data_IF_257093683498
#
_entry.id   IF_257093683498
#
_cell.length_a   1.000
_cell.length_b   1.000
_cell.length_c   1.000
_cell.angle_alpha   90.00
_cell.angle_beta   90.00
_cell.angle_gamma   90.00
#
_symmetry.space_group_name_H-M   'P 1'
#
loop_
_entity.id
_entity.type
_entity.pdbx_description
1 polymer ?
#
# COMPACT_ATOMS: atom_id res chain seq x y z
N UNK A 1 2.35 10.78 6.05
CA UNK A 1 2.08 10.33 6.87
C UNK A 1 2.83 10.23 8.53
N UNK A 2 2.56 10.76 9.20
CA UNK A 2 3.02 11.33 10.71
C UNK A 2 3.49 10.27 11.48
N UNK A 3 3.32 8.68 11.26
CA UNK A 3 4.16 7.33 11.90
C UNK A 3 5.51 6.99 11.03
N UNK A 4 5.49 7.11 9.88
CA UNK A 4 6.52 6.67 8.93
C UNK A 4 7.55 7.36 9.15
N UNK A 5 7.27 9.26 9.40
CA UNK A 5 8.71 10.08 9.63
C UNK A 5 8.62 10.25 10.94
N UNK A 6 8.47 9.38 11.81
CA UNK A 6 8.66 9.63 13.61
C UNK A 6 9.32 8.10 13.69
N UNK A 7 8.77 7.25 12.54
CA UNK A 7 10.02 5.57 12.71
C UNK A 7 11.25 6.02 11.76
N UNK A 8 11.45 6.83 10.91
CA UNK A 8 12.81 7.12 10.14
C UNK A 8 13.24 8.14 11.34
N UNK A 9 12.77 9.04 11.98
CA UNK A 9 13.27 9.73 12.80
C UNK A 9 14.23 9.03 14.06
N UNK A 10 13.42 7.98 14.43
CA UNK A 10 13.93 7.26 15.94
C UNK A 10 15.33 6.69 15.28
N UNK A 11 14.78 5.77 14.14
CA UNK A 11 15.92 4.66 13.05
C UNK A 11 17.72 5.70 13.00
N UNK A 12 16.91 6.94 12.34
CA UNK A 12 18.44 7.85 11.94
C UNK A 12 18.78 8.64 13.35
N UNK A 13 18.37 8.48 14.77
CA UNK A 13 18.94 8.99 15.43
C UNK A 13 19.47 7.75 15.99
N UNK A 14 19.25 6.61 16.15
CA UNK A 14 20.43 5.59 16.48
C UNK A 14 21.37 4.98 15.63
N UNK A 15 21.70 5.84 14.47
CA UNK A 15 23.06 5.85 13.66
C UNK A 15 22.21 4.69 12.66
N UNK A 16 21.21 4.44 12.31
CA UNK A 16 20.75 3.59 10.95
C UNK A 16 20.44 4.63 9.54
N UNK A 17 20.68 4.63 8.81
CA UNK A 17 20.90 5.23 8.02
C UNK A 17 19.15 4.56 7.02
N UNK A 18 18.85 5.44 6.65
CA UNK A 18 17.24 5.16 6.32
C UNK A 18 16.80 5.60 4.97
N UNK A 19 16.23 5.12 3.75
CA UNK A 19 15.62 5.49 2.80
C UNK A 19 14.01 5.13 2.88
N UNK A 20 13.20 6.07 3.16
CA UNK A 20 11.70 6.46 2.79
C UNK A 20 11.27 6.30 1.96
N UNK A 21 10.14 5.50 0.92
CA UNK A 21 9.76 5.20 -0.29
C UNK A 21 8.61 5.31 0.21
N UNK A 22 7.52 5.90 -0.82
CA UNK A 22 6.30 6.81 -0.63
C UNK A 22 5.59 5.78 -1.29
N UNK A 23 3.97 5.74 -1.56
CA UNK A 23 3.07 5.09 -2.21
C UNK A 23 3.11 5.35 -3.27
N UNK A 24 2.38 4.57 -4.39
CA UNK A 24 2.40 4.36 -6.24
C UNK A 24 1.09 5.19 -6.22
N UNK A 25 -0.01 4.96 -5.23
CA UNK A 25 -1.48 5.35 -5.33
C UNK A 25 -2.02 6.23 -5.39
N UNK A 26 -1.72 7.04 -4.64
CA UNK A 26 -2.39 8.64 -4.69
C UNK A 26 -1.70 9.03 -5.44
N UNK A 27 -0.92 9.48 -6.39
CA UNK A 27 -0.03 10.28 -7.02
C UNK A 27 -0.40 9.48 -8.50
N UNK A 28 -0.88 8.09 -8.63
CA UNK A 28 -1.11 7.68 -10.07
C UNK A 28 -2.83 7.84 -10.13
N UNK A 29 -3.50 7.92 -8.83
CA UNK A 29 -4.90 8.41 -9.40
C UNK A 29 -4.96 9.83 -9.82
N UNK A 30 -4.66 10.15 -8.63
CA UNK A 30 -4.77 12.08 -9.01
C UNK A 30 -4.48 12.02 -10.45
N UNK A 31 -3.08 12.21 -11.31
CA UNK A 31 -3.26 12.17 -12.44
C UNK A 31 -4.15 11.51 -13.19
N UNK A 32 -4.55 10.52 -13.03
CA UNK A 32 -5.52 9.73 -14.05
C UNK A 32 -6.81 10.27 -13.93
N UNK A 33 -7.04 11.87 -12.86
CA UNK A 33 -8.38 12.44 -12.66
C UNK A 33 -9.29 11.55 -11.41
N UNK A 34 -8.73 10.72 -10.70
CA UNK A 34 -9.57 10.00 -9.56
C UNK A 34 -9.73 8.62 -9.59
N UNK A 35 -10.53 7.58 -9.03
CA UNK A 35 -10.59 6.65 -9.47
C UNK A 35 -12.41 6.31 -9.09
N UNK A 36 -12.43 5.66 -10.37
CA UNK A 36 -13.82 5.64 -11.11
C UNK A 36 -14.49 4.48 -10.11
N UNK A 37 -15.91 4.39 -9.53
CA UNK A 37 -16.40 4.15 -8.40
C UNK A 37 -17.36 3.34 -9.36
N UNK A 38 -17.48 2.98 -10.57
CA UNK A 38 -18.02 2.14 -11.55
C UNK A 38 -17.18 1.09 -12.08
N UNK A 39 -15.84 1.29 -11.33
CA UNK A 39 -14.66 -0.05 -12.21
C UNK A 39 -15.17 -0.67 -11.06
N UNK A 40 -15.65 -0.71 -9.56
CA UNK A 40 -15.55 -1.84 -8.53
C UNK A 40 -16.36 -2.74 -9.49
N UNK A 41 -15.69 -4.07 -8.79
CA UNK A 41 -16.86 -5.09 -8.92
C UNK A 41 -16.44 -5.93 -10.63
N UNK A 42 -15.62 -5.02 -11.58
CA UNK A 42 -15.82 -5.16 -12.95
C UNK A 42 -14.00 -5.73 -13.51
N UNK A 43 -13.73 -5.88 -14.65
CA UNK A 43 -12.59 -6.48 -14.64
C UNK A 43 -11.61 -4.84 -15.31
N UNK A 44 -12.37 -4.06 -15.12
CA UNK A 44 -11.28 -2.43 -14.76
C UNK A 44 -10.96 -2.80 -13.38
N UNK A 45 -11.38 -2.98 -12.53
CA UNK A 45 -10.74 -2.69 -11.22
C UNK A 45 -9.85 -3.96 -10.29
N UNK A 46 -10.40 -5.30 -11.46
CA UNK A 46 -9.14 -5.90 -11.60
C UNK A 46 -7.41 -5.23 -12.25
N UNK A 47 -7.79 -4.68 -13.51
CA UNK A 47 -6.50 -4.68 -14.04
C UNK A 47 -5.98 -3.00 -13.19
N UNK A 48 -7.06 -2.36 -13.09
CA UNK A 48 -6.21 -1.19 -12.27
C UNK A 48 -5.53 -2.08 -10.84
N UNK A 49 -5.74 -2.53 -9.98
CA UNK A 49 -4.92 -3.23 -8.65
C UNK A 49 -3.89 -3.93 -9.47
N UNK A 50 -4.00 -4.27 -10.55
CA UNK A 50 -2.37 -5.18 -11.45
C UNK A 50 -1.36 -4.27 -11.53
N UNK A 51 -2.50 -2.88 -12.71
CA UNK A 51 -1.33 -2.07 -12.65
C UNK A 51 -0.39 -1.08 -11.48
N UNK A 52 -1.54 -1.47 -10.20
CA UNK A 52 -0.70 -0.93 -8.64
C UNK A 52 0.18 -1.89 -8.46
N UNK A 53 0.23 -3.11 -8.33
CA UNK A 53 0.81 -4.15 -7.72
C UNK A 53 2.29 -4.13 -8.83
N UNK A 54 1.85 -3.66 -9.94
CA UNK A 54 3.70 -3.67 -11.35
C UNK A 54 4.13 -2.84 -10.38
N UNK A 55 3.45 -1.46 -10.26
CA UNK A 55 4.05 -0.05 -10.23
C UNK A 55 4.85 -0.56 -9.03
N UNK A 56 4.36 -1.09 -8.02
CA UNK A 56 4.94 -0.99 -6.44
C UNK A 56 6.07 -1.73 -6.77
N UNK A 57 6.22 -3.13 -7.39
CA UNK A 57 7.38 -3.80 -7.52
C UNK A 57 8.49 -3.56 -8.23
N UNK A 58 8.13 -2.74 -9.25
CA UNK A 58 9.04 -2.25 -10.18
C UNK A 58 9.49 -1.07 -9.02
N UNK A 59 9.00 -0.09 -8.51
CA UNK A 59 9.72 0.82 -7.30
C UNK A 59 10.52 -0.41 -7.12
N UNK A 60 9.88 -1.02 -5.77
CA UNK A 60 10.84 -1.54 -4.57
C UNK A 60 12.13 -2.82 -5.14
N UNK A 61 12.25 -2.96 -6.56
CA UNK A 61 12.85 -3.38 -7.15
C UNK A 61 14.20 -2.07 -7.91
N UNK A 62 13.43 -1.52 -8.45
CA UNK A 62 14.29 -0.76 -8.20
C UNK A 62 15.13 0.27 -7.06
N UNK A 63 14.31 0.54 -5.69
CA UNK A 63 15.23 1.08 -4.72
C UNK A 63 15.99 -0.10 -4.69
N UNK A 64 15.58 -1.02 -4.47
CA UNK A 64 16.31 -2.56 -3.97
C UNK A 64 18.09 -2.83 -4.38
N UNK A 65 17.74 -2.14 -5.91
CA UNK A 65 19.20 -2.08 -6.71
C UNK A 65 19.66 -0.87 -6.56
N UNK A 66 19.25 0.43 -5.94
CA UNK A 66 19.96 1.80 -5.77
C UNK A 66 20.68 1.64 -4.29
N UNK A 67 19.80 1.04 -3.80
CA UNK A 67 20.79 0.74 -2.54
C UNK A 67 21.98 -0.02 -2.29
N UNK A 68 21.72 -0.78 -3.32
CA UNK A 68 22.69 -1.65 -3.19
C UNK A 68 24.55 -1.84 -3.88
N UNK A 69 23.91 -0.18 -4.48
CA UNK A 69 25.07 0.60 -5.05
C UNK A 69 25.66 1.26 -3.73
N UNK A 70 25.34 1.26 -2.39
CA UNK A 70 25.60 1.85 -1.86
C UNK A 70 26.74 1.08 -0.61
N UNK A 71 27.69 1.50 0.16
CA UNK A 71 28.62 0.76 1.03
C UNK A 71 27.84 0.75 2.49
N UNK A 72 26.77 1.16 2.88
CA UNK A 72 26.04 1.08 4.01
C UNK A 72 25.02 0.23 3.97
N UNK A 73 24.80 -0.21 5.25
CA UNK A 73 24.00 -0.86 5.63
C UNK A 73 23.02 0.15 6.24
N UNK A 74 21.41 -0.27 5.92
CA UNK A 74 20.55 0.91 5.90
C UNK A 74 18.91 0.08 6.03
N UNK A 75 18.43 0.68 6.39
CA UNK A 75 16.58 0.35 6.59
C UNK A 75 15.70 1.14 5.67
N UNK A 76 15.62 -0.15 4.63
CA UNK A 76 13.83 0.72 3.74
C UNK A 76 12.72 0.30 4.33
N UNK A 77 11.73 1.69 4.35
CA UNK A 77 10.31 1.82 4.85
C UNK A 77 9.97 2.49 3.39
N UNK A 78 8.94 1.29 3.26
CA UNK A 78 7.81 1.63 2.74
C UNK A 78 6.40 2.19 3.14
N UNK A 79 5.58 2.99 2.59
CA UNK A 79 4.66 3.26 2.69
C UNK A 79 3.74 2.61 1.72
N UNK A 80 3.26 1.40 2.05
CA UNK A 80 2.60 0.73 1.79
C UNK A 80 3.68 -0.44 0.93
N UNK A 81 3.09 -1.56 0.88
CA UNK A 81 3.60 -2.89 -0.47
C UNK A 81 2.97 -3.88 -0.98
N UNK A 82 3.26 -4.45 -1.88
CA UNK A 82 2.92 -5.66 -3.05
C UNK A 82 1.61 -5.74 -2.63
N UNK A 83 1.40 -6.41 -1.25
CA UNK A 83 0.61 -7.13 -1.12
C UNK A 83 -0.75 -6.29 -0.31
N UNK A 84 -0.46 -4.89 -0.51
CA UNK A 84 -1.24 -4.12 0.27
C UNK A 84 -2.87 -3.79 -0.77
N UNK A 85 -2.89 -4.63 -2.30
CA UNK A 85 -3.86 -4.58 -3.15
C UNK A 85 -5.17 -5.01 -2.87
N UNK A 86 -4.52 -6.36 -1.74
CA UNK A 86 -5.41 -7.41 -1.34
C UNK A 86 -6.78 -7.32 -0.75
N UNK A 87 -6.47 -5.92 0.01
CA UNK A 87 -7.48 -5.55 1.11
C UNK A 87 -8.80 -4.80 0.10
N UNK A 88 -7.91 -4.22 -1.04
CA UNK A 88 -9.38 -3.75 -2.20
C UNK A 88 -10.06 -4.57 -2.96
N UNK A 89 -9.87 -6.44 -3.04
CA UNK A 89 -10.12 -7.18 -3.71
C UNK A 89 -11.10 -8.07 -2.91
N UNK A 90 -11.99 -8.67 -3.94
CA UNK A 90 -12.54 -10.06 -2.87
C UNK A 90 -11.40 -10.94 -3.74
N UNK A 91 -11.60 -12.23 -2.44
CA UNK A 91 -10.94 -13.12 -3.18
C UNK A 91 -10.36 -13.67 -4.37
N UNK A 92 -11.59 -13.57 -5.35
CA UNK A 92 -11.70 -13.90 -7.28
C UNK A 92 -11.11 -13.05 -7.79
N UNK A 93 -11.17 -11.67 -7.40
CA UNK A 93 -10.86 -10.50 -7.70
C UNK A 93 -9.34 -10.83 -7.97
N UNK A 94 -8.67 -11.12 -6.17
CA UNK A 94 -7.05 -10.95 -6.26
C UNK A 94 -6.31 -11.73 -6.59
N UNK A 95 -6.85 -13.42 -6.77
CA UNK A 95 -6.83 -14.23 -7.63
C UNK A 95 -6.33 -13.89 -8.91
N UNK A 96 -7.53 -12.90 -9.74
CA UNK A 96 -7.07 -12.74 -11.04
C UNK A 96 -5.74 -11.55 -11.04
N UNK A 97 -5.87 -10.31 -10.17
CA UNK A 97 -4.77 -9.86 -10.19
C UNK A 97 -3.48 -10.36 -9.95
N UNK A 98 -3.55 -11.32 -9.70
CA UNK A 98 -1.85 -12.30 -9.30
C UNK A 98 -1.89 -13.36 -10.41
N UNK A 99 -2.80 -13.83 -11.08
CA UNK A 99 -2.84 -15.00 -12.26
C UNK A 99 -2.42 -14.74 -13.42
N UNK A 100 -2.30 -13.52 -14.00
CA UNK A 100 -2.37 -12.71 -15.25
C UNK A 100 -0.99 -12.86 -15.59
N UNK A 101 0.05 -12.97 -15.11
CA UNK A 101 1.23 -13.50 -15.34
C UNK A 101 1.78 -14.70 -14.63
N UNK A 102 1.14 -15.59 -14.07
CA UNK A 102 2.28 -16.80 -12.72
C UNK A 102 3.07 -16.51 -12.07
N UNK A 103 2.98 -15.16 -11.88
CA UNK A 103 4.09 -15.01 -10.75
C UNK A 103 4.62 -14.70 -9.64
N UNK A 104 3.30 -14.66 -9.10
CA UNK A 104 3.48 -14.25 -7.44
C UNK A 104 2.45 -15.12 -6.96
N UNK A 105 2.74 -15.59 -6.10
CA UNK A 105 1.83 -16.40 -4.43
C UNK A 105 1.76 -15.19 -3.02
N UNK A 106 0.63 -15.53 -2.62
CA UNK A 106 0.56 -14.22 -1.66
C UNK A 106 2.27 -14.47 -0.78
N UNK A 107 2.47 -15.81 -0.29
CA UNK A 107 3.87 -16.16 0.88
C UNK A 107 4.90 -15.18 -0.64
N UNK A 108 5.30 -15.55 -1.91
CA UNK A 108 6.24 -14.42 -2.38
C UNK A 108 5.93 -12.84 -2.14
N UNK A 109 4.83 -12.09 -2.16
CA UNK A 109 4.55 -11.33 -2.04
C UNK A 109 4.96 -10.60 -0.76
N UNK A 110 5.04 -11.22 0.43
CA UNK A 110 5.35 -11.46 1.84
C UNK A 110 6.90 -11.36 2.32
N UNK A 111 7.23 -12.53 1.66
CA UNK A 111 8.71 -12.80 1.74
C UNK A 111 10.10 -11.60 1.35
N UNK A 112 9.00 -10.70 0.74
CA UNK A 112 9.77 -9.24 0.11
C UNK A 112 10.29 -8.35 1.03
N UNK A 113 9.63 -8.35 2.19
CA UNK A 113 9.58 -7.85 3.65
C UNK A 113 10.30 -8.74 4.91
N UNK A 114 10.95 -7.98 5.81
CA UNK A 114 11.39 -8.64 6.72
C UNK A 114 10.85 -8.32 8.18
N UNK A 115 9.28 -7.37 8.23
CA UNK A 115 8.71 -6.84 8.70
C UNK A 115 7.70 -5.86 8.40
N UNK A 116 6.07 -6.14 8.62
CA UNK A 116 5.02 -5.85 7.93
C UNK A 116 4.31 -4.97 9.50
N UNK A 117 4.00 -3.73 9.45
CA UNK A 117 3.66 -3.66 10.09
C UNK A 117 1.75 -2.83 9.31
N UNK A 118 1.07 -3.57 9.78
CA UNK A 118 -0.69 -3.11 9.99
C UNK A 118 -0.77 -2.09 11.17
N UNK A 119 -1.15 -1.15 10.29
CA UNK A 119 -1.98 0.20 11.33
C UNK A 119 -3.44 0.14 10.70
N UNK A 120 -4.25 0.38 12.16
CA UNK A 120 -5.46 0.00 12.19
C UNK A 120 -6.47 1.56 11.79
N UNK A 121 -7.72 1.48 11.07
CA UNK A 121 -7.83 3.02 10.66
C UNK A 121 -8.56 3.55 11.59
N UNK A 122 -8.12 4.78 12.10
CA UNK A 122 -8.90 5.91 12.92
C UNK A 122 -10.50 5.87 12.75
N UNK A 123 -11.04 4.85 11.52
CA UNK A 123 -12.49 4.66 11.08
C UNK A 123 -13.08 3.49 12.69
N UNK A 124 -12.53 3.05 13.04
CA UNK A 124 -12.63 1.73 14.12
C UNK A 124 -13.26 2.65 15.71
N UNK A 125 -11.61 3.54 15.79
CA UNK A 125 -11.04 3.44 17.20
C UNK A 125 -11.34 4.81 17.45
N UNK A 126 -11.43 5.83 16.52
CA UNK A 126 -11.60 7.14 16.25
C UNK A 126 -12.01 8.10 15.30
N UNK A 127 -13.30 7.88 14.98
CA UNK A 127 -14.22 8.10 13.57
C UNK A 127 -14.30 9.36 13.22
N UNK A 128 -13.95 10.22 14.53
CA UNK A 128 -14.21 11.54 14.55
C UNK A 128 -12.77 12.24 13.72
N UNK A 129 -11.69 11.39 13.77
CA UNK A 129 -10.58 11.99 12.94
C UNK A 129 -10.27 11.24 10.87
N UNK A 130 -11.28 10.50 10.82
CA UNK A 130 -11.55 9.92 9.46
C UNK A 130 -12.12 10.88 8.60
N UNK A 131 -11.04 11.31 7.74
CA UNK A 131 -11.51 11.91 6.28
C UNK A 131 -11.48 11.39 5.13
N UNK A 132 -12.81 11.16 4.31
CA UNK A 132 -13.07 10.63 3.12
C UNK A 132 -13.95 11.30 2.30
N UNK A 133 -13.72 10.87 0.99
CA UNK A 133 -14.41 11.34 -0.03
C UNK A 133 -14.19 12.54 -0.41
N UNK A 134 -14.66 12.84 -1.88
CA UNK A 134 -14.39 14.17 -2.35
C UNK A 134 -15.06 15.83 -1.53
N UNK A 135 -14.09 16.53 -1.50
CA UNK A 135 -13.91 17.63 -0.22
C UNK A 135 -13.65 17.44 1.01
N UNK A 136 -13.01 16.40 1.06
CA UNK A 136 -12.36 16.18 2.46
C UNK A 136 -11.16 16.25 2.83
N UNK A 137 -9.99 16.32 3.97
CA UNK A 137 -8.58 15.96 3.75
C UNK A 137 -7.76 15.12 2.93
N UNK A 138 -8.40 14.15 2.57
CA UNK A 138 -7.72 13.21 1.39
C UNK A 138 -8.66 12.56 0.39
N UNK A 139 -8.94 13.56 -0.54
CA UNK A 139 -9.87 13.16 -1.64
C UNK A 139 -9.65 11.89 -2.35
N UNK A 140 -8.49 10.99 -2.40
CA UNK A 140 -7.74 10.21 -2.83
C UNK A 140 -8.70 8.75 -2.25
N UNK A 141 -9.19 8.69 -0.68
CA UNK A 141 -9.66 7.96 0.00
C UNK A 141 -11.13 7.88 -0.18
N UNK A 142 -11.92 6.96 -0.83
CA UNK A 142 -13.25 6.76 -1.42
C UNK A 142 -13.71 5.38 -0.43
N UNK A 143 -13.13 4.87 0.38
CA UNK A 143 -13.45 4.19 1.59
C UNK A 143 -14.33 4.58 2.69
N UNK A 144 -15.49 4.19 2.84
CA UNK A 144 -16.47 4.66 4.16
C UNK A 144 -15.80 4.10 5.40
N UNK A 145 -16.09 4.72 6.40
CA UNK A 145 -15.65 3.92 7.23
C UNK A 145 -15.76 2.64 8.11
N UNK A 146 -16.91 1.97 7.28
CA UNK A 146 -17.38 0.65 7.52
C UNK A 146 -16.71 -0.18 6.50
N UNK A 147 -16.37 0.36 5.58
CA UNK A 147 -15.41 -0.18 3.95
C UNK A 147 -13.99 -0.22 4.99
N UNK A 148 -13.52 0.57 5.74
CA UNK A 148 -12.21 0.94 6.13
C UNK A 148 -12.19 -0.08 7.47
N UNK A 149 -13.11 -0.15 8.21
CA UNK A 149 -13.27 -1.14 9.29
C UNK A 149 -12.81 -2.72 9.01
N UNK A 150 -13.65 -3.09 7.66
CA UNK A 150 -13.28 -4.34 7.30
C UNK A 150 -12.15 -4.81 6.54
N UNK A 151 -11.64 -3.33 5.73
CA UNK A 151 -10.24 -3.60 5.61
C UNK A 151 -9.30 -3.91 6.28
N UNK A 152 -9.27 -3.26 7.76
CA UNK A 152 -8.70 -4.08 8.69
C UNK A 152 -8.90 -5.15 9.41
N UNK A 153 -10.14 -5.63 9.44
CA UNK A 153 -10.23 -6.42 9.64
C UNK A 153 -9.46 -7.80 9.11
N UNK A 154 -9.31 -7.71 7.82
CA UNK A 154 -8.76 -8.75 6.33
C UNK A 154 -7.51 -8.42 6.78
N UNK A 155 -6.79 -7.41 6.79
CA UNK A 155 -5.76 -7.05 7.09
C UNK A 155 -4.39 -7.32 8.69
N UNK A 156 -5.31 -8.18 9.23
CA UNK A 156 -4.68 -8.91 10.54
C UNK A 156 -4.76 -10.30 10.23
N UNK A 157 -5.80 -10.94 9.62
CA UNK A 157 -5.77 -12.16 9.03
C UNK A 157 -4.61 -12.84 8.36
N UNK A 158 -4.01 -11.86 7.74
CA UNK A 158 -2.66 -11.98 6.80
C UNK A 158 -1.45 -11.68 7.52
#
# INVERSE_FOLDING_TARGET
STALTKLRNRLVHRGLPVTLIGENATPLIERMGGYELSWRHTWKHVEFQRIMLKAQLEQEDNIMSLCRLREDDRVIILDRGAFDGRTFCTAGEWEKVRNSNHIYTDQELFDRYDVVIHMTSAAVDRPQFYSYGVGSTNESRFHTPSMAAEADKLGREF
#
